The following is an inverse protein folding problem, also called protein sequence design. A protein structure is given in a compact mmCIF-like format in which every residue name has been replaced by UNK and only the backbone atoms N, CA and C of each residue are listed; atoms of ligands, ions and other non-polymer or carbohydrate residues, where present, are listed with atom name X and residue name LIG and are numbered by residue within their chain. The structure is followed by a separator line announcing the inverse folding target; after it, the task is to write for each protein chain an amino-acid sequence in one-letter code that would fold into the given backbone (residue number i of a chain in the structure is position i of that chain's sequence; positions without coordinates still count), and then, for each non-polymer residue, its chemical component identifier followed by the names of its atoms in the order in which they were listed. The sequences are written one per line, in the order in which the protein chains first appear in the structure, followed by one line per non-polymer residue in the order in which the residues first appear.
data_IF_242116140884
#
_entry.id   IF_242116140884
#
_cell.length_a   1.000
_cell.length_b   1.000
_cell.length_c   1.000
_cell.angle_alpha   90.00
_cell.angle_beta   90.00
_cell.angle_gamma   90.00
#
_symmetry.space_group_name_H-M   'P 1'
#
loop_
_entity.id
_entity.type
_entity.pdbx_description
1 polymer ?
#
# COMPACT_ATOMS: atom_id res chain seq x y z
N UNK A 1 3.97 -21.39 0.28
CA UNK A 1 5.11 -20.10 -0.36
C UNK A 1 6.66 -20.27 0.69
N UNK A 2 7.57 -19.79 -0.21
CA UNK A 2 8.98 -20.17 0.13
C UNK A 2 9.63 -19.31 1.20
N UNK A 3 9.32 -19.31 2.30
CA UNK A 3 9.24 -18.01 3.21
C UNK A 3 11.15 -17.97 2.78
N UNK A 4 11.81 -19.03 2.79
CA UNK A 4 13.36 -18.95 2.99
C UNK A 4 14.00 -17.26 1.51
N UNK A 5 13.10 -17.58 0.86
CA UNK A 5 13.23 -16.71 -0.56
C UNK A 5 12.51 -15.05 -0.26
N UNK A 6 11.46 -15.34 0.99
CA UNK A 6 11.02 -13.62 1.09
C UNK A 6 12.18 -13.49 2.07
N UNK A 7 12.53 -14.18 3.28
CA UNK A 7 13.47 -13.23 4.40
C UNK A 7 14.71 -13.33 4.10
N UNK A 8 15.70 -14.40 2.88
CA UNK A 8 16.62 -13.90 2.28
C UNK A 8 16.73 -12.15 1.08
N UNK A 9 15.44 -12.03 0.87
CA UNK A 9 15.22 -10.46 -0.11
C UNK A 9 14.87 -9.95 1.21
N UNK A 10 14.31 -9.87 2.12
CA UNK A 10 13.89 -8.78 2.99
C UNK A 10 15.18 -8.67 4.42
N UNK A 11 16.32 -9.65 4.27
CA UNK A 11 17.73 -9.59 4.86
C UNK A 11 18.90 -8.60 3.55
N UNK A 12 18.27 -8.75 2.48
CA UNK A 12 19.33 -7.96 1.61
C UNK A 12 18.94 -6.60 1.17
N UNK A 13 17.46 -6.87 1.74
CA UNK A 13 16.89 -4.78 1.47
C UNK A 13 16.99 -4.23 2.65
N UNK A 14 17.28 -4.82 3.78
CA UNK A 14 17.49 -4.30 5.52
C UNK A 14 19.11 -4.25 5.54
N UNK A 15 20.42 -4.97 4.60
CA UNK A 15 21.75 -4.57 4.16
C UNK A 15 21.73 -3.14 3.60
N UNK A 16 20.82 -2.98 2.71
CA UNK A 16 20.88 -1.54 2.19
C UNK A 16 20.62 -0.74 3.16
N UNK A 17 20.35 -0.64 4.32
CA UNK A 17 20.23 0.36 4.76
C UNK A 17 21.54 0.84 5.76
N UNK A 18 22.00 -0.46 6.19
CA UNK A 18 23.13 -0.74 7.37
C UNK A 18 24.62 -0.02 6.21
N UNK A 19 24.57 -0.07 4.90
CA UNK A 19 25.38 -0.06 3.78
C UNK A 19 25.51 1.34 3.14
N UNK A 20 24.47 1.48 3.04
CA UNK A 20 23.79 3.24 2.22
C UNK A 20 23.58 3.97 3.14
N UNK A 21 23.04 3.95 4.53
CA UNK A 21 22.21 5.17 4.93
C UNK A 21 22.98 5.36 6.59
N UNK A 22 23.69 4.41 6.92
CA UNK A 22 24.22 4.05 8.37
C UNK A 22 24.45 5.80 8.74
N UNK A 23 26.02 6.53 7.93
CA UNK A 23 26.20 7.80 8.08
C UNK A 23 25.32 9.07 7.54
N UNK A 24 24.15 8.79 6.76
CA UNK A 24 23.17 10.11 6.75
C UNK A 24 22.09 9.99 7.37
N UNK A 25 21.76 8.90 8.07
CA UNK A 25 20.43 9.12 8.57
C UNK A 25 20.21 7.84 9.55
N UNK A 26 19.86 8.21 10.98
CA UNK A 26 19.41 7.71 12.03
C UNK A 26 18.40 6.87 11.75
N UNK A 27 19.54 5.26 12.86
CA UNK A 27 18.39 4.29 12.16
C UNK A 27 16.88 3.85 12.24
N UNK A 28 16.21 4.79 13.09
CA UNK A 28 14.91 5.57 13.01
C UNK A 28 14.15 5.54 12.06
N UNK A 29 15.20 6.30 11.19
CA UNK A 29 14.73 7.30 10.28
C UNK A 29 15.03 6.47 8.42
N UNK A 30 15.80 5.62 9.10
CA UNK A 30 15.81 4.00 7.51
C UNK A 30 14.51 4.09 6.93
N UNK A 31 13.53 3.83 7.73
CA UNK A 31 11.95 3.26 7.14
C UNK A 31 11.84 4.77 6.04
N UNK A 32 11.78 5.59 6.54
CA UNK A 32 11.43 7.00 5.62
C UNK A 32 12.19 7.05 3.93
N UNK A 33 13.33 6.11 3.60
CA UNK A 33 13.88 5.83 2.48
C UNK A 33 13.52 4.29 1.87
N UNK A 34 13.52 3.59 2.88
CA UNK A 34 14.08 1.84 2.06
C UNK A 34 12.37 1.52 1.67
N UNK A 35 11.24 1.86 2.65
CA UNK A 35 9.44 1.32 2.45
C UNK A 35 9.04 2.17 1.10
N UNK A 36 9.48 3.71 0.54
CA UNK A 36 9.12 4.08 -0.52
C UNK A 36 9.85 3.79 -1.34
N UNK A 37 11.17 3.46 -1.56
CA UNK A 37 12.04 2.90 -2.57
C UNK A 37 11.24 1.15 -3.05
N UNK A 38 11.53 0.70 -1.71
CA UNK A 38 10.88 -0.89 -2.28
C UNK A 38 9.62 -0.72 -2.97
N UNK A 39 9.09 0.20 -2.28
CA UNK A 39 7.49 0.42 -3.33
C UNK A 39 7.45 0.75 -4.60
N UNK A 40 8.56 2.12 -4.76
CA UNK A 40 8.84 2.28 -6.06
C UNK A 40 9.57 1.59 -7.16
N UNK A 41 10.71 0.83 -6.59
CA UNK A 41 11.06 -0.24 -7.17
C UNK A 41 10.19 -1.35 -8.13
N UNK A 42 9.19 -1.59 -6.86
CA UNK A 42 8.19 -2.58 -7.45
C UNK A 42 6.99 -2.02 -8.78
N UNK A 43 7.04 -1.00 -8.04
CA UNK A 43 5.99 -0.15 -9.68
C UNK A 43 6.79 0.02 -10.68
N UNK A 44 7.94 -0.08 -10.54
CA UNK A 44 8.48 0.27 -11.79
C UNK A 44 9.12 -1.03 -12.75
N UNK A 45 9.07 -2.20 -11.65
CA UNK A 45 9.32 -3.25 -11.86
C UNK A 45 7.92 -3.86 -12.60
N UNK A 46 6.75 -3.42 -12.63
CA UNK A 46 5.65 -3.89 -13.08
C UNK A 46 5.24 -3.44 -14.40
N UNK A 47 5.86 -2.03 -14.57
CA UNK A 47 5.78 -1.25 -15.77
C UNK A 47 6.78 -1.51 -16.84
N UNK A 48 8.11 -2.00 -16.30
CA UNK A 48 8.98 -2.37 -17.33
C UNK A 48 8.73 -2.88 -18.68
N UNK A 49 7.55 -3.66 -18.38
CA UNK A 49 7.02 -4.97 -19.91
C UNK A 49 6.42 -4.01 -20.91
N UNK A 50 5.80 -2.85 -20.19
CA UNK A 50 4.89 -1.90 -21.04
C UNK A 50 5.59 -0.34 -21.04
N UNK A 51 6.45 0.05 -20.77
CA UNK A 51 7.16 1.10 -21.26
C UNK A 51 7.35 1.71 -22.24
N UNK A 52 7.57 1.12 -23.26
CA UNK A 52 7.58 1.43 -24.60
C UNK A 52 5.97 1.90 -25.32
N UNK A 53 5.03 0.85 -24.62
CA UNK A 53 3.75 1.07 -25.20
C UNK A 53 3.16 2.19 -24.67
N UNK A 54 3.64 2.95 -23.37
CA UNK A 54 2.98 3.81 -22.55
C UNK A 54 3.66 5.27 -23.55
N UNK A 55 5.44 5.33 -24.03
CA UNK A 55 5.89 6.41 -24.36
C UNK A 55 5.59 6.48 -25.95
N UNK A 56 4.70 5.25 -26.51
CA UNK A 56 3.91 5.36 -27.89
C UNK A 56 2.62 6.12 -27.45
N UNK A 57 2.05 5.59 -26.61
CA UNK A 57 0.50 6.77 -26.29
C UNK A 57 1.02 8.01 -25.75
N UNK A 58 1.98 8.36 -25.23
CA UNK A 58 2.51 9.64 -25.06
C UNK A 58 3.08 10.46 -26.36
N UNK A 59 3.68 9.92 -26.87
CA UNK A 59 3.69 10.58 -28.45
C UNK A 59 2.18 10.63 -29.54
N UNK A 60 1.38 9.69 -29.26
CA UNK A 60 0.16 9.36 -29.94
C UNK A 60 -0.65 10.61 -29.61
N UNK A 61 -1.11 10.60 -28.02
CA UNK A 61 -1.88 11.63 -27.85
C UNK A 61 -1.31 12.77 -27.78
N UNK A 62 0.09 13.33 -27.61
CA UNK A 62 0.35 14.57 -27.76
C UNK A 62 0.61 15.18 -29.07
N UNK A 63 0.97 14.28 -29.91
CA UNK A 63 1.20 15.07 -31.49
C UNK A 63 0.06 14.24 -32.69
N UNK A 64 -0.43 13.47 -32.59
CA UNK A 64 -1.63 13.18 -32.97
C UNK A 64 -3.01 13.77 -32.62
N UNK A 65 -3.31 13.56 -31.24
CA UNK A 65 -4.68 14.10 -30.34
C UNK A 65 -4.38 15.37 -30.44
N UNK A 66 -3.41 15.98 -29.77
CA UNK A 66 -2.94 17.12 -29.51
C UNK A 66 -3.51 17.61 -28.59
N UNK A 67 -3.41 16.69 -27.33
CA UNK A 67 -3.94 16.67 -26.09
C UNK A 67 -3.42 17.60 -25.16
N UNK A 68 -3.56 18.46 -24.54
CA UNK A 68 -2.75 18.87 -23.35
C UNK A 68 -2.80 18.35 -21.97
N UNK A 69 -3.38 17.57 -21.89
CA UNK A 69 -3.21 16.55 -20.29
C UNK A 69 -3.49 15.36 -20.95
N UNK A 70 -2.99 14.16 -20.17
CA UNK A 70 -3.09 13.05 -20.34
C UNK A 70 -4.75 12.82 -20.27
N UNK A 71 -4.80 11.43 -21.46
CA UNK A 71 -6.18 10.86 -21.39
C UNK A 71 -5.44 9.69 -20.51
N UNK A 72 -5.57 9.49 -18.54
CA UNK A 72 -5.71 8.07 -18.20
C UNK A 72 -6.32 6.81 -18.37
N UNK A 73 -7.03 6.57 -19.25
CA UNK A 73 -7.93 5.57 -19.70
C UNK A 73 -6.80 4.89 -21.04
N UNK A 74 -6.58 6.05 -22.19
CA UNK A 74 -5.27 5.62 -23.12
C UNK A 74 -4.00 4.80 -22.56
N UNK A 75 -3.93 5.72 -21.58
CA UNK A 75 -1.96 5.71 -20.41
C UNK A 75 -2.63 4.31 -19.61
N UNK A 76 -3.48 4.07 -19.03
CA UNK A 76 -3.74 2.60 -18.25
C UNK A 76 -4.01 1.72 -19.56
N UNK A 77 -4.42 1.78 -20.43
CA UNK A 77 -4.81 0.63 -21.51
C UNK A 77 -3.24 0.20 -22.06
N UNK A 78 -2.47 1.38 -21.58
CA UNK A 78 -1.03 1.00 -22.51
C UNK A 78 -0.17 0.18 -21.34
N UNK A 79 -0.82 0.93 -20.28
CA UNK A 79 0.13 0.35 -19.12
C UNK A 79 -0.06 -0.96 -18.93
N UNK A 80 -1.46 -1.08 -18.91
CA UNK A 80 -1.62 -2.54 -18.57
C UNK A 80 -2.46 -2.57 -16.87
N UNK A 81 -1.94 -1.32 -16.07
CA UNK A 81 -2.27 -1.34 -14.99
C UNK A 81 -2.97 -0.08 -14.53
N UNK A 82 -3.54 0.29 -13.27
CA UNK A 82 -4.30 1.47 -12.95
C UNK A 82 -3.20 2.11 -12.68
N UNK A 83 -2.07 2.43 -13.38
CA UNK A 83 -1.13 3.46 -13.17
C UNK A 83 0.01 3.30 -14.20
N UNK A 84 0.55 4.61 -14.60
CA UNK A 84 1.68 4.22 -15.39
C UNK A 84 2.73 5.30 -15.39
N UNK A 85 3.82 5.80 -15.83
CA UNK A 85 4.90 6.53 -16.16
C UNK A 85 5.34 6.55 -17.59
N UNK A 86 5.36 8.50 -17.87
CA UNK A 86 5.24 8.85 -18.97
C UNK A 86 6.70 9.51 -19.84
N UNK A 87 7.23 9.43 -18.34
CA UNK A 87 8.97 9.83 -18.03
C UNK A 87 9.69 8.34 -19.39
N UNK A 88 11.10 9.07 -19.43
CA UNK A 88 11.27 8.36 -20.55
C UNK A 88 12.43 7.45 -19.13
N UNK A 89 12.72 7.66 -18.18
CA UNK A 89 13.47 7.31 -17.46
C UNK A 89 12.45 5.51 -16.43
N UNK A 90 13.64 5.06 -16.39
CA UNK A 90 13.33 3.57 -15.69
C UNK A 90 14.48 3.72 -13.92
N UNK A 91 14.20 3.09 -12.91
CA UNK A 91 15.47 3.01 -11.99
C UNK A 91 16.36 2.21 -12.44
N UNK A 92 16.48 1.31 -13.40
CA UNK A 92 17.49 1.04 -14.16
C UNK A 92 18.34 1.75 -14.79
N UNK A 93 17.57 2.04 -15.79
CA UNK A 93 18.10 3.89 -16.76
C UNK A 93 18.61 4.98 -15.80
N UNK A 94 18.38 4.74 -15.02
CA UNK A 94 18.29 6.20 -14.16
C UNK A 94 19.88 5.75 -13.60
N UNK A 95 19.99 4.48 -12.77
CA UNK A 95 21.50 4.39 -12.50
C UNK A 95 22.58 3.91 -13.66
N UNK A 96 21.83 3.39 -14.80
CA UNK A 96 23.11 2.97 -15.67
C UNK A 96 23.59 4.01 -16.95
N UNK A 97 22.75 5.09 -16.95
CA UNK A 97 23.27 6.55 -16.93
C UNK A 97 23.70 7.76 -16.00
N UNK A 98 23.71 7.30 -14.73
CA UNK A 98 24.08 7.92 -13.81
C UNK A 98 26.10 8.23 -14.27
N UNK A 99 26.29 9.65 -14.34
CA UNK A 99 27.40 10.43 -14.05
C UNK A 99 28.12 10.21 -12.76
N UNK A 100 29.26 10.79 -12.41
CA UNK A 100 29.72 11.43 -10.94
C UNK A 100 28.98 12.67 -10.53
N UNK A 101 27.93 13.04 -11.18
CA UNK A 101 26.95 14.32 -10.73
C UNK A 101 25.66 13.93 -10.27
N UNK A 102 25.85 13.61 -8.90
CA UNK A 102 24.65 13.59 -7.98
C UNK A 102 23.75 14.81 -8.59
N UNK A 103 23.97 16.09 -9.41
CA UNK A 103 22.65 16.96 -9.26
C UNK A 103 22.30 16.54 -10.91
N UNK A 104 23.16 16.05 -11.46
CA UNK A 104 22.21 15.30 -12.74
C UNK A 104 21.13 14.10 -12.71
N UNK A 105 21.42 13.45 -11.68
CA UNK A 105 20.62 12.13 -11.49
C UNK A 105 19.83 12.74 -10.75
N UNK A 106 19.55 13.24 -9.49
CA UNK A 106 18.47 14.04 -8.73
C UNK A 106 17.78 14.51 -9.80
N UNK A 107 17.74 15.52 -11.38
CA UNK A 107 17.43 16.20 -12.12
C UNK A 107 16.50 15.04 -12.67
N UNK A 108 17.16 14.57 -13.18
CA UNK A 108 16.76 12.24 -13.77
C UNK A 108 15.51 12.13 -13.50
N UNK A 109 16.56 11.94 -11.74
CA UNK A 109 15.11 11.15 -10.89
C UNK A 109 13.47 12.01 -10.24
N UNK A 110 13.78 13.01 -10.31
CA UNK A 110 12.91 14.27 -10.29
C UNK A 110 11.89 13.89 -11.64
N UNK A 111 12.21 14.08 -13.07
CA UNK A 111 11.49 13.74 -14.44
C UNK A 111 11.06 11.99 -13.97
N UNK A 112 11.47 11.73 -13.69
CA UNK A 112 11.45 9.88 -13.33
C UNK A 112 9.80 10.23 -12.57
N UNK A 113 10.04 10.64 -11.56
CA UNK A 113 9.02 11.29 -10.71
C UNK A 113 7.71 11.51 -11.42
N UNK A 114 8.55 12.51 -11.62
CA UNK A 114 7.19 13.59 -12.39
C UNK A 114 6.23 12.88 -13.21
N UNK A 115 6.79 11.94 -13.82
CA UNK A 115 5.78 10.81 -15.06
C UNK A 115 5.15 9.92 -14.68
N UNK A 116 5.19 9.40 -13.32
CA UNK A 116 4.16 8.91 -12.96
C UNK A 116 2.58 9.38 -12.76
N UNK A 117 1.82 8.74 -12.86
CA UNK A 117 -0.08 8.82 -12.71
C UNK A 117 -0.30 9.63 -11.28
N UNK A 118 -1.37 10.54 -11.10
CA UNK A 118 -1.97 11.05 -9.80
C UNK A 118 -1.91 10.12 -8.97
N UNK A 119 -2.26 8.97 -9.05
CA UNK A 119 -2.48 8.04 -7.90
C UNK A 119 -1.10 7.54 -7.51
N UNK A 120 -0.35 7.80 -7.84
CA UNK A 120 1.18 7.24 -7.72
C UNK A 120 2.23 8.50 -7.21
N UNK A 121 1.29 9.46 -8.16
CA UNK A 121 1.95 10.55 -7.13
C UNK A 121 2.07 10.77 -5.73
N UNK A 122 0.46 10.90 -5.31
CA UNK A 122 0.14 10.96 -3.89
C UNK A 122 0.59 10.16 -2.95
N UNK A 123 0.69 8.60 -3.46
CA UNK A 123 1.68 7.66 -2.81
C UNK A 123 3.42 8.40 -2.40
N UNK A 124 4.00 9.25 -3.36
CA UNK A 124 4.83 9.42 -3.36
C UNK A 124 5.40 10.83 -2.35
N UNK A 125 3.93 11.94 -2.31
CA UNK A 125 3.98 13.04 -1.50
C UNK A 125 3.78 12.23 0.01
N UNK A 126 2.44 11.14 0.05
CA UNK A 126 2.61 10.37 1.30
C UNK A 126 4.09 10.09 2.15
N UNK A 127 4.76 9.61 1.42
CA UNK A 127 6.04 8.81 2.20
C UNK A 127 7.16 10.13 2.00
N UNK A 128 6.93 11.63 1.84
CA UNK A 128 7.72 12.44 1.35
C UNK A 128 8.95 11.77 0.84
N UNK A 129 8.40 11.21 -0.11
CA UNK A 129 10.16 10.90 -1.06
C UNK A 129 10.76 11.78 -1.94
N UNK A 130 10.12 12.63 -2.76
CA UNK A 130 11.19 13.37 -3.09
C UNK A 130 12.32 14.73 -2.14
N UNK A 131 11.40 14.82 -0.68
CA UNK A 131 12.65 15.35 0.22
C UNK A 131 13.83 13.66 0.28
N UNK A 132 13.58 13.17 0.43
CA UNK A 132 14.58 12.16 0.81
C UNK A 132 15.64 11.54 -0.10
N UNK A 133 14.74 11.69 -1.60
CA UNK A 133 15.82 11.78 -2.77
C UNK A 133 16.59 12.75 -2.70
N UNK A 134 16.33 14.29 -2.38
CA UNK A 134 16.62 15.30 -2.51
C UNK A 134 18.44 14.98 -1.41
N UNK A 135 17.32 14.44 -0.43
CA UNK A 135 18.44 14.76 0.73
C UNK A 135 19.90 13.78 0.62
N UNK A 136 19.22 12.33 0.36
CA UNK A 136 20.55 11.43 -0.33
C UNK A 136 21.62 11.84 -1.66
N UNK A 137 20.69 12.96 -2.43
CA UNK A 137 21.34 13.79 -3.29
C UNK A 137 22.66 14.50 -2.74
N UNK A 138 22.11 15.07 -2.18
CA UNK A 138 23.46 16.35 -1.06
C UNK A 138 24.21 15.58 -0.06
N UNK A 139 23.84 14.30 0.20
CA UNK A 139 24.88 13.75 0.75
C UNK A 139 25.26 12.23 0.06
N UNK A 140 25.50 12.78 -1.26
CA UNK A 140 26.13 11.82 -2.24
C UNK A 140 26.38 10.15 -2.45
N UNK A 141 24.91 9.26 -1.34
CA UNK A 141 24.39 8.90 -1.46
C UNK A 141 23.20 8.03 -2.30
N UNK A 142 22.66 8.73 -3.28
CA UNK A 142 21.48 8.46 -3.79
C UNK A 142 21.49 7.55 -4.98
N UNK A 143 23.00 7.28 -5.74
CA UNK A 143 23.30 6.62 -6.56
C UNK A 143 23.87 5.03 -5.89
N UNK A 144 24.51 5.16 -4.87
CA UNK A 144 24.85 3.65 -3.99
C UNK A 144 23.36 2.89 -3.58
N UNK A 145 22.41 3.51 -3.31
CA UNK A 145 20.84 3.47 -2.79
C UNK A 145 20.59 2.83 -4.06
N UNK A 146 20.39 3.42 -5.21
CA UNK A 146 19.68 3.10 -6.71
C UNK A 146 20.30 1.98 -7.44
N UNK A 147 21.60 2.12 -7.04
CA UNK A 147 22.85 0.86 -7.26
C UNK A 147 22.26 -0.76 -6.75
N UNK A 148 21.83 -0.30 -5.62
CA UNK A 148 21.84 -1.59 -4.66
C UNK A 148 19.59 -1.97 -5.02
N UNK A 149 19.11 -1.21 -5.22
CA UNK A 149 17.75 -1.33 -5.68
C UNK A 149 17.60 -1.91 -7.13
N UNK A 150 18.62 -1.52 -7.89
CA UNK A 150 18.63 -1.91 -9.43
C UNK A 150 19.87 -3.08 -9.51
N UNK A 151 20.33 -4.26 -8.99
CA UNK A 151 21.52 -5.22 -8.19
C UNK A 151 20.20 -6.64 -9.02
N UNK A 152 20.85 -6.89 -9.63
CA UNK A 152 20.31 -8.07 -10.45
C UNK A 152 20.15 -9.33 -9.62
N UNK A 153 20.76 -9.10 -8.32
CA UNK A 153 20.77 -10.00 -6.67
C UNK A 153 19.59 -10.19 -6.07
N UNK A 154 18.53 -8.98 -6.69
CA UNK A 154 17.29 -8.78 -5.87
C UNK A 154 16.19 -8.81 -7.09
N UNK A 155 15.34 -9.19 -6.54
CA UNK A 155 14.09 -9.52 -7.44
C UNK A 155 12.81 -9.26 -7.32
N UNK A 156 12.02 -7.90 -7.43
CA UNK A 156 10.74 -7.54 -6.89
C UNK A 156 10.05 -7.41 -8.18
N UNK A 157 10.26 -8.42 -9.11
CA UNK A 157 9.44 -8.26 -10.09
C UNK A 157 8.65 -9.67 -9.98
N UNK A 158 7.59 -9.92 -10.78
CA UNK A 158 6.79 -10.95 -11.03
C UNK A 158 7.19 -12.19 -12.28
N UNK A 159 8.71 -12.22 -12.73
CA UNK A 159 9.52 -12.97 -13.62
C UNK A 159 10.45 -12.78 -12.55
N UNK A 160 10.88 -14.44 -13.59
CA UNK A 160 12.30 -15.30 -12.85
C UNK A 160 13.29 -13.89 -13.60
N UNK A 161 13.98 -14.14 -12.79
CA UNK A 161 15.70 -13.24 -13.34
C UNK A 161 16.60 -14.07 -12.95
N UNK A 162 17.62 -13.93 -13.37
CA UNK A 162 19.42 -14.49 -12.86
C UNK A 162 19.95 -13.31 -12.01
N UNK A 163 20.66 -13.84 -11.08
CA UNK A 163 21.51 -13.36 -10.54
C UNK A 163 22.98 -12.68 -11.26
N UNK A 164 23.76 -11.98 -10.37
CA UNK A 164 24.93 -11.99 -11.00
C UNK A 164 25.69 -13.29 -11.66
N UNK A 165 25.69 -14.18 -10.85
CA UNK A 165 26.24 -15.34 -10.94
C UNK A 165 25.74 -16.61 -12.29
N UNK A 166 24.34 -15.69 -12.64
CA UNK A 166 23.59 -16.50 -13.71
C UNK A 166 22.12 -17.53 -12.74
N UNK A 167 22.28 -17.76 -11.43
CA UNK A 167 21.64 -18.55 -10.82
C UNK A 167 19.88 -17.89 -11.08
N UNK A 168 18.89 -18.56 -11.11
CA UNK A 168 17.83 -18.21 -11.05
C UNK A 168 17.42 -17.87 -9.57
N UNK A 169 16.67 -16.07 -9.74
CA UNK A 169 15.94 -15.87 -8.50
C UNK A 169 14.60 -15.76 -9.20
N UNK A 170 13.86 -16.72 -8.26
CA UNK A 170 12.29 -16.70 -8.27
C UNK A 170 11.50 -15.26 -8.37
N UNK A 171 10.33 -15.67 -9.16
CA UNK A 171 9.00 -14.17 -9.25
C UNK A 171 9.25 -14.04 -8.14
N UNK A 172 8.67 -12.80 -7.65
CA UNK A 172 7.63 -12.22 -6.20
C UNK A 172 6.21 -12.31 -7.07
N UNK A 173 5.74 -12.77 -6.27
CA UNK A 173 4.26 -12.54 -6.51
C UNK A 173 3.24 -11.42 -5.75
N UNK A 174 2.38 -11.04 -6.07
CA UNK A 174 1.89 -9.74 -5.06
C UNK A 174 1.64 -10.44 -3.69
N UNK A 175 1.23 -11.63 -3.70
CA UNK A 175 0.94 -12.11 -2.13
C UNK A 175 2.64 -11.93 -1.49
N UNK A 176 3.09 -12.37 -2.31
CA UNK A 176 4.88 -12.47 -1.41
C UNK A 176 5.59 -10.78 -1.52
N UNK A 177 5.18 -9.68 -2.05
CA UNK A 177 5.69 -8.60 -1.72
C UNK A 177 4.30 -7.98 -0.87
N UNK A 178 3.30 -8.58 -0.16
CA UNK A 178 2.96 -7.95 1.25
C UNK A 178 3.66 -8.45 1.66
N UNK A 179 4.27 -10.15 2.01
CA UNK A 179 4.99 -10.54 3.08
C UNK A 179 6.24 -9.75 3.60
N UNK A 180 6.99 -9.25 2.05
CA UNK A 180 8.18 -8.67 2.29
C UNK A 180 7.86 -7.39 3.37
N UNK A 181 6.66 -6.06 2.74
CA UNK A 181 6.50 -5.19 3.41
C UNK A 181 5.41 -5.09 4.67
N UNK A 182 5.03 -6.09 5.08
CA UNK A 182 4.90 -6.56 6.41
C UNK A 182 5.94 -7.03 7.45
N UNK A 183 7.20 -7.48 6.87
CA UNK A 183 8.30 -8.06 7.84
C UNK A 183 9.25 -6.67 7.65
N UNK A 184 9.36 -5.50 6.75
CA UNK A 184 9.97 -4.68 7.10
C UNK A 184 9.67 -3.80 7.53
N UNK A 185 8.32 -3.79 7.81
CA UNK A 185 7.90 -2.84 9.02
C UNK A 185 8.02 -3.66 10.40
N UNK A 186 7.70 -4.61 10.49
CA UNK A 186 7.94 -5.40 11.96
C UNK A 186 9.17 -5.12 12.27
N UNK A 187 9.92 -5.38 11.33
CA UNK A 187 11.63 -4.70 11.82
C UNK A 187 11.92 -3.52 11.94
N UNK A 188 11.02 -2.28 11.43
CA UNK A 188 11.45 -1.26 11.32
C UNK A 188 10.91 -0.86 12.92
N UNK A 189 9.61 -1.15 13.03
CA UNK A 189 9.21 -1.27 14.60
C UNK A 189 9.47 -1.77 15.66
N UNK A 190 10.36 -2.96 15.43
CA UNK A 190 11.30 -3.66 16.72
C UNK A 190 12.45 -2.47 16.38
N UNK A 191 13.04 -2.04 15.93
CA UNK A 191 14.44 -1.11 15.95
C UNK A 191 13.90 0.26 16.85
N UNK A 192 12.57 0.74 16.59
CA UNK A 192 11.95 2.06 16.65
C UNK A 192 10.90 1.90 18.27
N UNK A 193 11.74 0.61 18.83
CA UNK A 193 10.69 -0.01 19.92
C UNK A 193 9.57 0.93 20.13
N UNK A 194 8.94 1.00 18.65
CA UNK A 194 7.20 0.75 18.19
C UNK A 194 6.04 -0.85 18.94
N UNK A 195 5.18 -0.08 19.48
CA UNK A 195 4.08 -1.22 19.87
C UNK A 195 4.03 -1.92 18.81
N UNK A 196 4.32 -3.63 18.60
CA UNK A 196 4.22 -4.40 17.37
C UNK A 196 2.84 -4.80 17.42
N UNK A 197 1.81 -4.23 17.81
CA UNK A 197 0.44 -4.38 17.43
C UNK A 197 -0.32 -3.54 16.31
N UNK A 198 0.53 -2.40 16.56
CA UNK A 198 0.00 -1.13 15.75
C UNK A 198 -0.67 -0.83 14.41
N UNK A 199 0.99 -1.69 13.68
CA UNK A 199 0.39 -1.69 12.37
C UNK A 199 0.77 -3.04 11.77
N UNK A 200 0.07 -3.75 12.34
CA UNK A 200 0.13 -5.62 11.75
C UNK A 200 -0.63 -6.33 12.32
N UNK A 201 -1.32 -6.66 12.03
CA UNK A 201 -2.10 -8.25 12.43
C UNK A 201 -1.12 -9.88 11.77
N UNK A 202 -0.81 -10.66 12.95
CA UNK A 202 -0.73 -11.83 12.36
C UNK A 202 -1.53 -12.86 11.58
N UNK A 203 -1.06 -13.00 10.58
CA UNK A 203 -1.64 -13.48 9.12
C UNK A 203 -2.34 -15.03 9.93
N UNK A 204 -1.89 -15.35 10.83
CA UNK A 204 -2.94 -16.51 11.32
C UNK A 204 -4.17 -16.28 12.05
N UNK A 205 -4.55 -14.71 12.08
CA UNK A 205 -5.36 -14.47 13.13
C UNK A 205 -6.30 -13.76 12.05
N UNK A 206 -5.86 -13.38 11.32
CA UNK A 206 -6.41 -12.81 9.76
C UNK A 206 -7.54 -14.26 9.25
N UNK A 207 -6.63 -15.41 9.22
CA UNK A 207 -7.02 -16.72 9.21
C UNK A 207 -8.22 -17.07 9.50
N UNK A 208 -8.42 -17.15 10.92
CA UNK A 208 -9.11 -17.50 11.75
C UNK A 208 -10.37 -16.43 11.63
N UNK A 209 -10.07 -15.15 11.19
CA UNK A 209 -10.95 -14.35 11.42
C UNK A 209 -12.02 -14.47 9.89
N UNK A 210 -11.23 -14.85 8.93
CA UNK A 210 -12.12 -15.08 7.75
C UNK A 210 -12.49 -16.30 7.72
N UNK A 211 -12.06 -17.60 8.30
CA UNK A 211 -12.74 -18.65 8.15
C UNK A 211 -14.01 -18.49 9.19
N UNK A 212 -14.22 -17.57 10.44
CA UNK A 212 -15.26 -17.12 11.24
C UNK A 212 -16.62 -16.64 10.77
N UNK A 213 -15.46 -15.72 9.44
CA UNK A 213 -16.82 -14.97 8.98
C UNK A 213 -17.36 -15.42 7.73
N UNK A 214 -16.59 -16.19 6.68
CA UNK A 214 -16.91 -16.56 5.65
C UNK A 214 -17.32 -18.24 5.27
N UNK A 215 -16.66 -18.93 6.38
CA UNK A 215 -17.16 -20.34 6.47
C UNK A 215 -18.89 -20.75 6.49
N UNK A 216 -19.50 -19.95 7.51
CA UNK A 216 -20.61 -20.07 7.48
C UNK A 216 -21.73 -19.90 6.41
N UNK A 217 -21.20 -19.37 5.89
CA UNK A 217 -21.75 -18.54 4.03
C UNK A 217 -21.20 -19.42 2.98
N UNK A 218 -20.29 -19.94 2.98
CA UNK A 218 -19.47 -20.66 1.59
C UNK A 218 -20.28 -20.31 0.59
N UNK A 219 -21.30 -21.70 0.58
CA UNK A 219 -22.80 -22.42 -0.11
C UNK A 219 -23.67 -21.30 -0.71
N UNK A 220 -23.22 -20.14 -0.32
CA UNK A 220 -24.03 -18.50 -0.72
C UNK A 220 -23.96 -17.29 -0.53
N UNK A 221 -22.49 -17.16 -0.78
CA UNK A 221 -21.57 -16.15 -1.45
C UNK A 221 -22.21 -15.10 -2.95
N UNK A 222 -22.78 -14.40 -2.77
CA UNK A 222 -23.26 -13.44 -2.93
C UNK A 222 -22.01 -13.14 -4.68
N UNK A 223 -22.80 -12.74 -5.78
CA UNK A 223 -22.10 -12.70 -6.81
C UNK A 223 -21.31 -11.17 -6.92
N UNK A 224 -21.41 -10.70 -6.16
CA UNK A 224 -20.82 -8.93 -5.55
C UNK A 224 -20.50 -9.27 -3.76
N UNK A 225 -19.28 -8.81 -3.31
CA UNK A 225 -19.12 -8.28 -2.23
C UNK A 225 -18.32 -7.42 -1.96
N UNK A 226 -18.81 -6.23 -1.06
CA UNK A 226 -17.73 -5.44 -0.73
C UNK A 226 -17.38 -5.82 1.22
N UNK A 227 -16.07 -5.58 1.14
CA UNK A 227 -15.12 -5.81 2.28
C UNK A 227 -14.79 -4.74 2.81
N UNK A 228 -15.22 -4.00 4.09
CA UNK A 228 -14.36 -2.59 4.48
C UNK A 228 -13.44 -3.26 6.09
N UNK A 229 -12.31 -2.53 6.09
CA UNK A 229 -11.52 -2.23 6.86
C UNK A 229 -11.67 -0.90 7.86
N UNK A 230 -11.87 -0.61 8.73
CA UNK A 230 -11.85 1.06 9.43
C UNK A 230 -10.89 1.72 9.93
N UNK A 231 -9.30 0.68 9.70
CA UNK A 231 -8.37 0.47 10.49
C UNK A 231 -7.05 -0.25 9.61
N UNK A 232 -6.74 -0.05 8.18
CA UNK A 232 -6.84 -1.14 7.28
C UNK A 232 -5.33 -1.42 7.71
N UNK A 233 -4.66 -0.49 8.27
CA UNK A 233 -2.93 -0.88 8.34
C UNK A 233 -2.38 -0.98 6.58
N UNK A 234 -1.53 -1.94 6.11
CA UNK A 234 -0.99 -2.28 5.22
C UNK A 234 -1.70 -3.32 3.93
N UNK A 235 -3.23 -2.86 4.63
CA UNK A 235 -4.70 -4.05 3.81
C UNK A 235 -4.46 -5.63 3.34
N UNK A 236 -3.68 -5.94 4.92
CA UNK A 236 -3.37 -7.23 4.85
C UNK A 236 -4.62 -8.24 5.35
N UNK A 237 -5.17 -7.33 5.88
CA UNK A 237 -7.02 -8.45 6.09
C UNK A 237 -7.74 -8.10 4.94
N UNK A 238 -7.57 -7.03 4.42
CA UNK A 238 -8.58 -6.56 2.87
C UNK A 238 -7.99 -7.86 2.02
N UNK A 239 -6.80 -7.89 1.61
CA UNK A 239 -6.30 -8.90 0.80
C UNK A 239 -6.63 -10.30 0.80
N UNK A 240 -6.02 -10.75 2.13
CA UNK A 240 -6.15 -12.43 2.59
C UNK A 240 -8.08 -12.40 2.45
N UNK A 241 -8.73 -11.62 2.66
CA UNK A 241 -10.28 -11.80 3.08
C UNK A 241 -10.64 -11.94 1.46
N UNK A 242 -10.29 -11.25 0.46
CA UNK A 242 -10.20 -11.90 -1.20
C UNK A 242 -9.83 -13.01 -1.29
N UNK A 243 -8.96 -13.05 -1.22
CA UNK A 243 -7.88 -14.25 -1.52
C UNK A 243 -8.49 -15.44 -0.46
N UNK A 244 -8.84 -15.75 0.64
CA UNK A 244 -9.74 -16.48 0.78
C UNK A 244 -11.04 -16.67 0.04
N UNK A 245 -11.77 -15.98 -0.30
CA UNK A 245 -13.45 -16.15 -1.13
C UNK A 245 -12.89 -16.36 -1.98
N UNK A 246 -11.60 -15.82 -3.49
CA UNK A 246 -11.80 -15.79 -4.71
C UNK A 246 -10.58 -16.87 -5.56
N UNK A 247 -9.64 -17.12 -4.58
CA UNK A 247 -8.54 -18.02 -5.42
C UNK A 247 -9.09 -19.25 -5.49
N UNK A 248 -8.45 -19.71 -6.96
CA UNK A 248 -8.77 -20.99 -7.16
C UNK A 248 -7.79 -22.28 -6.15
N UNK A 249 -7.01 -21.57 -5.61
CA UNK A 249 -6.47 -22.28 -4.52
C UNK A 249 -7.00 -22.24 -3.00
N UNK A 250 -8.09 -21.21 -3.19
CA UNK A 250 -8.34 -20.94 -1.30
C UNK A 250 -9.34 -21.71 -1.37
N UNK A 251 -10.15 -21.13 -0.18
CA UNK A 251 -11.14 -21.94 0.82
C UNK A 251 -12.39 -22.06 0.26
N UNK A 252 -12.68 -21.36 -0.26
CA UNK A 252 -14.33 -21.21 -1.03
C UNK A 252 -14.43 -21.69 -2.58
N UNK A 253 -13.54 -20.62 -3.07
CA UNK A 253 -13.26 -20.65 -4.59
C UNK A 253 -14.49 -20.61 -5.39
N UNK A 254 -14.83 -19.25 -4.62
CA UNK A 254 -15.93 -18.51 -5.79
C UNK A 254 -15.11 -17.55 -6.74
N UNK A 255 -14.66 -17.99 -7.62
CA UNK A 255 -14.09 -17.45 -8.87
C UNK A 255 -15.00 -16.21 -9.54
N UNK A 256 -16.20 -16.72 -9.30
CA UNK A 256 -17.25 -15.67 -10.34
C UNK A 256 -17.17 -14.47 -9.20
N UNK A 257 -16.95 -14.26 -8.40
CA UNK A 257 -17.35 -12.98 -7.27
C UNK A 257 -16.39 -12.37 -7.57
N UNK A 258 -17.05 -10.74 -7.48
CA UNK A 258 -16.51 -9.64 -7.46
C UNK A 258 -16.66 -9.21 -6.22
N UNK A 259 -15.44 -8.88 -5.94
CA UNK A 259 -14.99 -8.47 -4.36
C UNK A 259 -14.30 -7.27 -4.26
N UNK A 260 -14.64 -6.15 -3.52
CA UNK A 260 -14.37 -4.54 -3.58
C UNK A 260 -14.37 -4.54 -2.36
N UNK A 261 -12.99 -3.87 -2.08
CA UNK A 261 -11.99 -3.86 -0.80
C UNK A 261 -12.13 -2.36 -0.46
N UNK A 262 -12.44 -1.83 0.43
CA UNK A 262 -12.41 -0.53 0.95
C UNK A 262 -12.20 -0.47 2.70
N UNK A 263 -10.97 0.69 2.60
CA UNK A 263 -10.29 0.72 3.83
C UNK A 263 -9.83 2.00 4.26
N UNK A 264 -9.49 2.58 4.94
CA UNK A 264 -9.02 3.66 5.57
C UNK A 264 -7.84 3.39 6.62
N UNK A 265 -6.99 4.17 6.86
CA UNK A 265 -5.81 4.19 7.64
C UNK A 265 -5.47 5.82 8.47
N UNK A 266 -5.12 6.30 8.62
CA UNK A 266 -5.04 7.42 9.56
C UNK A 266 -3.39 7.95 9.17
N UNK A 267 -2.26 6.70 9.46
CA UNK A 267 -1.16 6.52 9.10
C UNK A 267 -0.50 7.02 7.60
N UNK A 268 0.06 8.22 7.13
CA UNK A 268 0.38 8.49 5.87
C UNK A 268 1.06 7.40 4.90
N UNK A 269 2.16 6.48 6.10
CA UNK A 269 3.11 6.18 5.30
C UNK A 269 2.65 4.38 5.16
N UNK A 270 1.70 4.14 6.03
CA UNK A 270 0.84 3.00 5.98
C UNK A 270 -0.08 3.33 4.66
N UNK A 271 -0.73 3.84 5.10
CA UNK A 271 -1.63 4.16 3.83
C UNK A 271 -1.34 4.41 2.41
N UNK A 272 0.28 4.75 2.04
CA UNK A 272 0.37 5.17 1.19
C UNK A 272 1.36 3.16 0.96
N UNK A 273 1.17 2.60 1.45
CA UNK A 273 1.88 0.79 1.20
C UNK A 273 0.49 0.33 0.56
N UNK A 274 -0.76 0.48 2.04
CA UNK A 274 -1.78 0.04 1.69
C UNK A 274 -2.64 -0.01 0.04
N UNK A 275 -2.06 1.35 -0.23
CA UNK A 275 -2.61 1.67 -1.43
C UNK A 275 -1.72 1.55 -2.86
N UNK A 276 -0.64 1.38 -2.91
CA UNK A 276 0.26 0.78 -3.68
C UNK A 276 0.36 -0.76 -3.71
N UNK A 277 -0.49 -1.37 -2.64
CA UNK A 277 -0.76 -2.74 -2.69
C UNK A 277 -2.11 -3.30 -3.35
N UNK A 278 -2.80 -2.74 -3.01
CA UNK A 278 -4.09 -2.66 -3.86
C UNK A 278 -4.13 -2.30 -5.61
N UNK A 279 -3.32 -1.13 -6.05
CA UNK A 279 -3.06 -0.99 -6.93
C UNK A 279 -1.95 -2.15 -7.87
N UNK A 280 -1.05 -2.59 -7.22
CA UNK A 280 -0.53 -3.78 -7.88
C UNK A 280 -0.83 -4.74 -8.08
N UNK A 281 -2.31 -5.51 -7.35
CA UNK A 281 -3.13 -5.91 -7.43
C UNK A 281 -4.32 -5.64 -8.83
N UNK A 282 -4.51 -4.78 -9.05
CA UNK A 282 -5.42 -4.04 -9.90
C UNK A 282 -6.81 -3.91 -9.13
N UNK A 283 -6.44 -3.74 -8.30
CA UNK A 283 -7.97 -3.12 -7.15
C UNK A 283 -7.90 -1.41 -7.47
N UNK A 284 -8.99 -0.79 -7.11
CA UNK A 284 -9.45 0.67 -7.14
C UNK A 284 -8.53 1.45 -6.01
N UNK A 285 -7.47 2.08 -6.17
CA UNK A 285 -7.16 2.77 -5.06
C UNK A 285 -8.17 3.56 -4.57
N UNK A 286 -8.83 3.98 -4.91
CA UNK A 286 -9.70 5.22 -4.65
C UNK A 286 -10.82 4.48 -3.12
N UNK A 287 -10.47 3.46 -3.30
CA UNK A 287 -11.41 2.60 -2.49
C UNK A 287 -10.61 2.70 -0.65
N UNK A 288 -9.14 3.15 -0.91
CA UNK A 288 -8.43 3.77 0.31
C UNK A 288 -8.51 4.88 0.41
N UNK A 289 -8.64 5.31 1.76
CA UNK A 289 -8.97 6.71 2.16
C UNK A 289 -7.40 7.12 3.42
N UNK A 290 -7.09 8.08 3.48
CA UNK A 290 -6.52 8.57 4.47
C UNK A 290 -7.18 9.33 5.49
N UNK A 291 -6.73 9.11 6.88
CA UNK A 291 -7.68 10.04 8.24
C UNK A 291 -7.90 8.97 9.05
N UNK A 292 -8.47 9.65 10.32
CA UNK A 292 -9.37 8.59 11.40
C UNK A 292 -10.82 8.59 10.74
N UNK A 293 -10.98 7.22 11.13
CA UNK A 293 -12.20 6.75 10.56
C UNK A 293 -13.17 7.52 11.91
N UNK A 294 -12.69 8.06 13.14
CA UNK A 294 -13.69 8.64 13.90
C UNK A 294 -14.13 9.72 13.80
N UNK A 295 -12.96 10.60 12.89
CA UNK A 295 -12.89 12.11 13.06
C UNK A 295 -14.24 12.59 11.39
N UNK A 296 -14.18 11.29 10.42
CA UNK A 296 -14.78 11.65 8.96
C UNK A 296 -15.20 10.44 8.67
N UNK A 297 -16.27 10.88 7.69
CA UNK A 297 -16.38 9.14 6.70
C UNK A 297 -16.71 9.78 5.37
N UNK A 298 -15.35 9.30 5.02
CA UNK A 298 -15.40 9.21 3.58
C UNK A 298 -16.32 8.19 2.98
N UNK A 299 -17.09 7.50 3.10
CA UNK A 299 -17.74 6.45 2.60
C UNK A 299 -19.28 6.53 3.10
N UNK A 300 -19.67 8.14 3.51
CA UNK A 300 -20.93 8.42 3.37
C UNK A 300 -22.01 7.89 3.18
N UNK A 301 -22.95 7.24 3.32
CA UNK A 301 -23.99 6.53 2.07
C UNK A 301 -23.88 4.73 2.28
N UNK A 302 -22.50 4.59 2.05
CA UNK A 302 -22.39 3.22 1.40
C UNK A 302 -22.68 1.79 2.80
N UNK A 303 -22.86 1.01 1.91
CA UNK A 303 -23.24 0.13 3.10
C UNK A 303 -22.54 -0.84 2.43
N UNK A 304 -21.56 -2.08 3.83
CA UNK A 304 -21.00 -2.81 3.16
C UNK A 304 -21.08 -4.35 3.66
N UNK A 305 -20.85 -4.85 2.61
CA UNK A 305 -21.83 -6.51 3.70
C UNK A 305 -20.69 -7.04 4.58
N UNK A 306 -19.73 -6.80 4.32
CA UNK A 306 -18.33 -7.40 5.77
C UNK A 306 -17.70 -6.25 6.30
N UNK A 307 -17.25 -6.41 7.53
CA UNK A 307 -16.02 -5.39 8.14
C UNK A 307 -15.40 -6.71 8.95
N UNK A 308 -14.24 -6.41 8.98
CA UNK A 308 -13.33 -6.83 9.40
C UNK A 308 -11.53 -6.11 10.11
N UNK A 309 -11.75 -6.10 11.14
CA UNK A 309 -10.86 -5.11 11.24
C UNK A 309 -9.95 -5.30 12.46
N UNK A 310 -8.47 -5.22 13.02
CA UNK A 310 -8.22 -5.09 14.42
C UNK A 310 -7.70 -3.34 14.50
N UNK A 311 -8.51 -2.94 15.28
CA UNK A 311 -8.36 -1.08 15.62
C UNK A 311 -6.88 -1.52 16.66
N UNK A 312 -6.24 -0.46 16.80
CA UNK A 312 -4.87 -0.24 17.24
C UNK A 312 -5.69 0.07 19.21
N UNK A 313 -5.14 -1.31 20.02
CA UNK A 313 -5.36 -1.29 21.49
C UNK A 313 -4.27 0.28 22.21
N UNK A 314 -5.31 1.06 23.31
CA UNK A 314 -4.99 1.28 24.51
C UNK A 314 -4.77 2.96 23.63
N UNK A 315 -5.32 3.86 22.52
CA UNK A 315 -4.95 4.52 21.89
C UNK A 315 -6.31 5.60 22.27
N UNK A 316 -6.03 6.80 23.05
CA UNK A 316 -7.26 7.52 23.11
C UNK A 316 -7.27 8.47 21.84
N UNK A 317 -8.96 8.51 22.03
CA UNK A 317 -9.60 9.07 20.84
C UNK A 317 -10.21 10.60 21.13
N UNK A 318 -9.16 11.19 22.36
CA UNK A 318 -9.93 12.56 22.70
C UNK A 318 -9.89 13.47 21.95
N UNK A 319 -8.98 13.43 20.95
CA UNK A 319 -8.68 14.63 19.64
C UNK A 319 -9.90 14.10 19.07
N UNK A 320 -10.74 12.94 18.47
CA UNK A 320 -11.66 13.13 17.86
C UNK A 320 -13.23 12.97 18.47
N UNK A 321 -13.28 13.17 19.74
CA UNK A 321 -14.36 13.06 20.52
C UNK A 321 -15.62 14.52 20.32
N UNK A 322 -14.62 15.50 19.59
CA UNK A 322 -15.96 16.62 19.49
C UNK A 322 -15.97 16.67 17.68
N UNK A 323 -15.97 15.44 16.78
CA UNK A 323 -16.75 14.86 15.92
C UNK A 323 -17.41 14.32 16.15
N UNK A 324 -17.28 13.70 17.11
CA UNK A 324 -18.58 12.33 17.45
C UNK A 324 -19.57 12.85 18.27
N UNK A 325 -19.20 13.69 19.29
CA UNK A 325 -20.40 14.17 20.20
C UNK A 325 -19.57 16.14 20.36
N UNK A 326 -21.28 16.83 20.82
CA UNK A 326 -21.11 18.15 21.05
C UNK A 326 -22.04 17.68 22.60
N UNK A 327 -20.99 18.32 23.77
CA UNK A 327 -21.49 17.92 24.88
C UNK A 327 -21.56 16.28 25.34
N UNK A 328 -23.20 16.62 25.55
CA UNK A 328 -23.68 15.20 26.04
C UNK A 328 -24.36 14.36 24.25
N UNK A 329 -24.77 14.97 23.48
CA UNK A 329 -25.67 15.28 22.44
C UNK A 329 -24.50 14.52 21.17
N UNK A 330 -24.78 13.21 20.78
CA UNK A 330 -24.28 12.02 19.54
C UNK A 330 -24.48 13.25 18.32
N UNK A 331 -23.54 13.38 17.82
CA UNK A 331 -23.75 14.38 16.25
C UNK A 331 -23.32 13.45 15.28
N UNK A 332 -22.78 12.37 15.26
CA UNK A 332 -22.50 11.78 14.13
C UNK A 332 -23.32 10.74 13.94
N UNK A 333 -23.94 10.42 12.88
CA UNK A 333 -25.20 9.88 13.10
C UNK A 333 -24.51 8.29 12.69
N UNK A 334 -23.02 7.94 12.53
CA UNK A 334 -22.28 6.09 12.54
C UNK A 334 -22.56 5.73 14.04
N UNK A 335 -22.58 7.00 14.69
CA UNK A 335 -22.40 6.38 16.39
C UNK A 335 -24.26 6.61 17.03
N UNK A 336 -25.04 6.61 16.61
CA UNK A 336 -25.87 6.43 17.21
C UNK A 336 -26.33 5.16 16.14
N UNK A 337 -27.30 4.28 17.45
CA UNK A 337 -27.84 3.00 16.92
C UNK A 337 -29.20 2.95 17.37
N UNK A 338 -30.04 2.17 17.38
CA UNK A 338 -31.40 1.94 17.27
C UNK A 338 -31.30 0.20 17.68
N UNK A 339 -31.75 0.49 19.44
CA UNK A 339 -31.90 -0.58 20.34
C UNK A 339 -33.30 -0.90 20.52
N UNK A 340 -33.84 -2.01 20.99
CA UNK A 340 -35.13 -2.66 21.01
C UNK A 340 -34.72 -2.84 22.77
N UNK A 341 -35.63 -1.98 23.76
CA UNK A 341 -35.68 -1.87 24.81
C UNK A 341 -36.49 -3.31 25.28
N UNK A 342 -36.67 -3.74 26.37
CA UNK A 342 -37.80 -4.47 27.24
C UNK A 342 -38.89 -4.77 26.18
N UNK A 343 -39.57 -3.61 25.89
CA UNK A 343 -41.00 -4.10 25.34
C UNK A 343 -41.34 -4.26 24.10
N UNK A 344 -39.66 -4.50 23.49
CA UNK A 344 -39.95 -4.38 21.96
C UNK A 344 -39.73 -3.14 21.18
N UNK A 345 -39.67 -1.54 21.91
CA UNK A 345 -40.01 -0.49 21.29
C UNK A 345 -38.65 -0.34 20.96
N UNK A 346 -38.53 0.59 19.90
CA UNK A 346 -36.93 1.01 19.79
C UNK A 346 -36.49 2.28 19.99
N UNK A 347 -35.75 2.38 20.78
CA UNK A 347 -34.91 3.46 21.17
C UNK A 347 -33.72 3.78 20.54
N UNK A 348 -33.14 5.02 20.86
CA UNK A 348 -31.78 5.57 19.82
C UNK A 348 -30.70 5.19 21.49
N UNK A 349 -29.80 4.89 20.90
CA UNK A 349 -29.03 4.77 21.69
C UNK A 349 -27.50 5.10 21.07
N UNK A 350 -25.95 5.46 21.95
CA UNK A 350 -25.06 5.55 21.48
C UNK A 350 -24.42 4.78 21.60
N UNK A 351 -23.61 4.06 20.47
CA UNK A 351 -22.65 3.48 20.33
C UNK A 351 -21.06 4.17 20.25
N UNK A 352 -21.11 5.29 21.11
CA UNK A 352 -19.47 5.96 21.23
C UNK A 352 -18.39 4.99 22.42
N UNK A 353 -17.42 4.93 22.12
CA UNK A 353 -16.25 4.51 23.65
C UNK A 353 -17.05 4.84 24.07
N UNK A 354 -16.94 4.04 25.95
CA UNK A 354 -17.15 4.48 27.33
C UNK A 354 -15.87 5.91 27.71
N UNK A 355 -14.73 5.51 27.10
CA UNK A 355 -13.40 6.27 27.81
C UNK A 355 -12.73 6.87 26.57
N UNK A 356 -12.55 8.22 26.36
CA UNK A 356 -11.53 8.86 25.84
C UNK A 356 -10.01 8.39 25.83
N UNK A 357 -9.77 7.78 26.97
CA UNK A 357 -8.47 7.32 27.42
C UNK A 357 -7.95 6.11 26.43
N UNK A 358 -8.80 5.29 26.16
CA UNK A 358 -8.27 3.94 25.61
C UNK A 358 -8.96 2.77 26.07
#
# INVERSE_FOLDING_TARGET
MNHAVHNKLVSFIWSIADDCLRDVYVRGKYRDVILPMVVLRRLDALLEPTKQHVLEEVVFQKETMKFTEWDDKGMTAASKYVFYNTSEWTLQSLHGSATNSQQILLGNFEDYLNGFSANVQEIIEMFKLRAQIKHMANKDVLLDVLEKFTSPDINLTPFEKLDTAGRKIPALTNLGMGYVFEELIRKFNEENNEEAGEHYTPREVIDLMTHMVFDPIKDKIPSVITIYDPACGTGGMLTESELFITDEEGKIKATNTSVYLFGKEVNDETYAICKSDMMIKGKDPEHIKVGSTLSTDEFAGTKFDFMLSNPPYGKSWASEQKYIKDGKDVIDNRFLIKLKNYWGEEEDADAVPRSSDG
#
